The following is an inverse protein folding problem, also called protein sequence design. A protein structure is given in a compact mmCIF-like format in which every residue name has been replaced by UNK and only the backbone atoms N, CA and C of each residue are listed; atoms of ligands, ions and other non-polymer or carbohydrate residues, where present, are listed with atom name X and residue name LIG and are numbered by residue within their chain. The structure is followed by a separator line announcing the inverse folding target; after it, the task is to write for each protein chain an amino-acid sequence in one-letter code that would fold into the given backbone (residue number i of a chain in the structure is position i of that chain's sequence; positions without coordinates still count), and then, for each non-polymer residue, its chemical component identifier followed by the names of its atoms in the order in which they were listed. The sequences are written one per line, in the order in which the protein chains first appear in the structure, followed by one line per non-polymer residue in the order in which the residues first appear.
data_IF_023506839578
#
_entry.id   IF_023506839578
#
_cell.length_a   1.000
_cell.length_b   1.000
_cell.length_c   1.000
_cell.angle_alpha   90.00
_cell.angle_beta   90.00
_cell.angle_gamma   90.00
#
_symmetry.space_group_name_H-M   'P 1'
#
loop_
_entity.id
_entity.type
_entity.pdbx_description
1 polymer ?
#
# COMPACT_ATOMS: atom_id res chain seq x y z
N UNK A 1 51.27 -31.51 44.06
CA UNK A 1 49.84 -32.55 43.68
C UNK A 1 48.56 -31.31 43.00
N UNK A 2 48.24 -31.34 42.19
CA UNK A 2 48.40 -31.92 40.98
C UNK A 2 47.89 -30.77 39.49
N UNK A 3 48.54 -30.27 38.76
CA UNK A 3 48.01 -29.85 37.67
C UNK A 3 47.17 -30.55 36.22
N UNK A 4 45.52 -29.95 35.64
CA UNK A 4 45.41 -30.12 34.39
C UNK A 4 44.00 -29.80 34.59
N UNK A 5 43.39 -29.46 33.03
CA UNK A 5 43.95 -28.93 32.26
C UNK A 5 42.54 -28.41 31.50
N UNK A 6 42.46 -27.12 30.59
CA UNK A 6 41.33 -27.11 29.22
C UNK A 6 41.81 -27.78 28.06
N UNK A 7 41.01 -27.93 27.05
CA UNK A 7 39.82 -26.91 26.24
C UNK A 7 38.98 -27.82 26.01
N UNK A 8 37.66 -26.57 25.04
CA UNK A 8 36.69 -27.12 24.36
C UNK A 8 35.23 -26.68 24.47
N UNK A 9 34.76 -25.73 23.45
CA UNK A 9 33.32 -25.66 23.05
C UNK A 9 32.71 -26.54 21.73
N UNK A 10 31.53 -27.26 21.61
CA UNK A 10 31.01 -27.14 20.41
C UNK A 10 30.37 -26.28 19.60
N UNK A 11 31.06 -26.01 18.94
CA UNK A 11 30.75 -25.46 17.77
C UNK A 11 29.73 -26.09 17.07
N UNK A 12 28.52 -26.45 16.94
CA UNK A 12 27.87 -27.78 16.12
C UNK A 12 26.56 -27.21 15.35
N UNK A 13 25.83 -25.90 15.58
CA UNK A 13 24.21 -25.69 15.12
C UNK A 13 24.12 -24.55 13.92
N UNK A 14 25.12 -24.73 12.68
CA UNK A 14 24.86 -23.42 11.99
C UNK A 14 25.32 -23.86 10.88
N UNK A 15 25.64 -25.24 10.20
CA UNK A 15 25.53 -25.82 8.91
C UNK A 15 24.33 -26.67 8.30
N UNK A 16 22.67 -26.07 9.04
CA UNK A 16 22.07 -26.40 8.54
C UNK A 16 20.67 -25.67 7.68
N UNK A 17 21.32 -24.45 8.26
CA UNK A 17 20.18 -23.10 7.82
C UNK A 17 21.07 -22.35 6.36
N UNK A 18 22.45 -22.67 5.78
CA UNK A 18 23.12 -21.94 5.17
C UNK A 18 22.47 -22.85 3.68
N UNK A 19 22.62 -23.89 3.24
CA UNK A 19 22.01 -24.60 2.62
C UNK A 19 20.79 -24.35 2.02
N UNK A 20 20.04 -24.42 2.69
CA UNK A 20 18.49 -24.02 2.41
C UNK A 20 18.20 -22.62 1.70
N UNK A 21 19.48 -21.75 2.23
CA UNK A 21 19.19 -20.15 1.54
C UNK A 21 20.00 -20.20 0.49
N UNK A 22 20.64 -21.24 0.13
CA UNK A 22 21.62 -21.06 -1.19
C UNK A 22 20.56 -21.83 -2.66
N UNK A 23 19.95 -22.48 -2.08
CA UNK A 23 18.83 -23.54 -2.76
C UNK A 23 17.76 -22.62 -3.17
N UNK A 24 16.80 -21.78 -1.82
CA UNK A 24 15.64 -20.62 -2.54
C UNK A 24 16.74 -19.47 -3.74
N UNK A 25 17.91 -19.08 -3.12
CA UNK A 25 18.32 -18.24 -4.42
C UNK A 25 18.36 -18.94 -5.24
N UNK A 26 18.94 -19.88 -5.93
CA UNK A 26 19.17 -20.48 -7.36
C UNK A 26 18.09 -20.94 -8.28
N UNK A 27 16.66 -20.67 -7.20
CA UNK A 27 15.43 -21.43 -8.11
C UNK A 27 14.69 -20.06 -8.41
N UNK A 28 15.13 -18.72 -8.36
CA UNK A 28 14.39 -17.85 -8.47
C UNK A 28 15.01 -16.58 -9.61
N UNK A 29 16.47 -17.35 -10.14
CA UNK A 29 16.90 -16.20 -11.13
C UNK A 29 16.67 -16.67 -12.39
N UNK A 30 15.91 -15.59 -13.72
CA UNK A 30 15.25 -15.64 -14.62
C UNK A 30 16.68 -15.29 -15.94
N UNK A 31 17.48 -16.23 -15.72
CA UNK A 31 18.38 -15.48 -16.89
C UNK A 31 19.82 -16.77 -17.82
N UNK A 32 19.74 -16.94 -18.87
CA UNK A 32 20.89 -17.89 -19.11
C UNK A 32 20.87 -18.81 -19.06
N UNK A 33 19.91 -19.64 -20.03
CA UNK A 33 19.98 -21.34 -20.62
C UNK A 33 21.35 -21.16 -21.50
N UNK A 34 22.29 -21.13 -20.44
CA UNK A 34 23.77 -22.00 -21.14
C UNK A 34 24.83 -22.59 -19.82
N UNK A 35 24.20 -22.69 -18.61
CA UNK A 35 25.10 -23.15 -17.34
C UNK A 35 24.21 -25.05 -16.71
N UNK A 36 23.68 -25.63 -17.88
CA UNK A 36 22.99 -27.16 -17.36
C UNK A 36 23.74 -27.75 -18.01
N UNK A 37 25.54 -27.82 -18.16
CA UNK A 37 25.93 -29.10 -18.35
C UNK A 37 27.37 -29.08 -17.79
N UNK A 38 27.30 -29.43 -16.57
CA UNK A 38 28.47 -29.40 -15.40
C UNK A 38 28.15 -29.25 -13.86
N UNK A 39 27.33 -30.14 -13.50
CA UNK A 39 26.93 -30.42 -12.00
C UNK A 39 26.40 -31.72 -11.46
N UNK A 40 26.75 -32.72 -12.43
CA UNK A 40 26.26 -33.81 -11.98
C UNK A 40 27.73 -34.80 -11.70
N UNK A 41 28.40 -34.85 -10.75
CA UNK A 41 29.43 -35.60 -10.10
C UNK A 41 30.30 -34.85 -9.07
N UNK A 42 29.78 -34.58 -7.52
CA UNK A 42 30.58 -34.76 -6.97
C UNK A 42 29.02 -34.31 -5.20
N UNK A 43 28.60 -35.67 -5.63
CA UNK A 43 28.50 -36.69 -4.15
C UNK A 43 28.66 -38.01 -4.35
N UNK A 44 29.75 -38.44 -4.62
CA UNK A 44 29.81 -40.08 -3.91
C UNK A 44 30.26 -39.96 -2.76
N UNK A 45 29.92 -41.23 -1.79
CA UNK A 45 30.23 -41.39 -0.30
C UNK A 45 31.30 -41.43 0.24
N UNK A 46 31.88 -40.89 1.55
CA UNK A 46 32.74 -42.54 2.13
C UNK A 46 32.22 -43.47 2.45
N UNK A 47 32.39 -44.73 1.57
CA UNK A 47 31.88 -46.08 2.10
C UNK A 47 32.45 -46.84 0.69
N UNK A 48 33.68 -46.62 0.45
CA UNK A 48 34.67 -48.23 -0.16
C UNK A 48 35.64 -47.65 -0.47
N UNK A 49 36.20 -47.69 0.70
CA UNK A 49 37.54 -47.68 1.21
C UNK A 49 37.87 -49.47 1.31
N UNK A 50 37.41 -50.47 0.30
CA UNK A 50 37.66 -51.68 0.33
C UNK A 50 37.93 -51.80 -1.23
N UNK A 51 38.62 -53.00 -1.49
CA UNK A 51 38.96 -53.69 -3.17
C UNK A 51 39.60 -52.60 -3.60
N UNK A 52 40.57 -52.71 -4.37
CA UNK A 52 41.74 -52.04 -5.30
C UNK A 52 42.70 -51.33 -4.45
N UNK A 53 43.52 -51.48 -3.16
CA UNK A 53 44.50 -53.26 -3.37
C UNK A 53 44.14 -54.22 -4.18
N UNK A 54 44.59 -53.96 -5.40
CA UNK A 54 45.46 -54.89 -6.18
C UNK A 54 45.50 -53.82 -7.78
N UNK A 55 47.44 -53.59 -7.77
CA UNK A 55 48.19 -53.34 -8.43
C UNK A 55 48.38 -53.59 -10.01
N UNK A 56 48.03 -52.41 -11.04
CA UNK A 56 48.10 -52.62 -12.74
C UNK A 56 48.52 -51.40 -13.03
N UNK A 57 49.92 -50.62 -12.74
CA UNK A 57 50.58 -49.87 -14.15
C UNK A 57 49.78 -48.52 -14.35
N UNK A 58 50.99 -47.64 -15.08
CA UNK A 58 51.48 -46.77 -14.48
C UNK A 58 51.51 -45.48 -15.17
N UNK A 59 51.84 -44.17 -14.47
CA UNK A 59 53.02 -43.36 -15.11
C UNK A 59 52.37 -41.59 -15.85
N UNK A 60 52.26 -40.86 -15.33
CA UNK A 60 53.37 -39.97 -15.99
C UNK A 60 53.63 -38.63 -15.19
N UNK A 61 55.09 -38.36 -15.02
CA UNK A 61 55.15 -37.17 -13.62
C UNK A 61 55.05 -35.77 -13.92
N UNK A 62 55.26 -34.55 -13.35
CA UNK A 62 54.66 -33.37 -13.46
C UNK A 62 55.65 -32.28 -14.10
N UNK A 63 55.16 -31.26 -13.87
CA UNK A 63 55.98 -29.46 -14.09
C UNK A 63 55.71 -28.73 -13.16
N UNK A 64 56.04 -28.26 -12.73
CA UNK A 64 56.40 -26.86 -11.89
C UNK A 64 56.01 -25.71 -12.12
N UNK A 65 56.25 -24.26 -10.82
CA UNK A 65 56.45 -23.48 -11.08
C UNK A 65 55.03 -22.54 -10.90
N UNK A 66 54.56 -21.38 -9.68
CA UNK A 66 55.88 -20.82 -8.84
C UNK A 66 56.55 -19.36 -9.17
N UNK A 67 56.36 -18.64 -8.90
CA UNK A 67 56.06 -17.61 -7.02
C UNK A 67 55.71 -16.43 -7.15
N UNK A 68 55.28 -16.09 -5.85
CA UNK A 68 55.55 -14.60 -5.19
C UNK A 68 54.67 -13.61 -5.62
N UNK A 69 54.47 -12.69 -4.68
CA UNK A 69 54.23 -12.58 -3.44
C UNK A 69 53.46 -11.14 -3.24
N UNK A 70 53.73 -11.09 -1.33
CA UNK A 70 53.12 -10.06 -0.95
C UNK A 70 54.31 -9.10 -0.42
N UNK A 71 54.67 -7.92 0.53
CA UNK A 71 53.29 -7.45 1.34
C UNK A 71 53.04 -6.03 0.74
N UNK A 72 53.02 -4.99 1.49
CA UNK A 72 52.56 -4.56 3.11
C UNK A 72 51.36 -3.82 3.80
N UNK A 73 50.41 -3.97 5.02
CA UNK A 73 50.51 -2.88 5.52
C UNK A 73 50.08 -1.59 5.92
N UNK A 74 49.22 -0.86 6.92
CA UNK A 74 48.74 0.25 7.35
C UNK A 74 47.99 0.87 7.90
N UNK A 75 48.10 0.53 9.26
CA UNK A 75 47.08 1.04 10.37
C UNK A 75 47.24 2.51 11.27
N UNK A 76 45.68 2.96 11.26
CA UNK A 76 46.14 4.12 12.21
C UNK A 76 44.87 3.88 13.32
N UNK A 77 44.60 4.44 14.43
CA UNK A 77 43.71 4.63 15.89
C UNK A 77 42.88 5.70 15.68
N UNK A 78 42.00 5.25 16.40
CA UNK A 78 41.03 6.25 17.40
C UNK A 78 41.42 7.43 17.57
N UNK A 79 40.57 8.36 17.88
CA UNK A 79 40.52 9.44 19.11
C UNK A 79 39.09 9.09 19.60
N UNK A 80 38.93 9.63 21.24
CA UNK A 80 38.02 9.38 21.81
C UNK A 80 37.36 11.14 22.40
N UNK A 81 36.27 11.82 22.04
CA UNK A 81 35.94 12.56 23.28
C UNK A 81 34.72 12.98 23.98
N UNK A 82 33.79 13.45 24.64
CA UNK A 82 32.85 12.84 25.67
C UNK A 82 32.44 13.70 26.37
N UNK A 83 31.30 13.85 27.12
CA UNK A 83 30.63 14.65 27.97
C UNK A 83 29.11 15.75 27.24
N UNK A 84 28.69 15.82 27.97
CA UNK A 84 27.43 15.44 28.42
C UNK A 84 26.19 15.64 28.96
N UNK A 85 25.28 14.71 29.65
CA UNK A 85 24.10 15.29 30.43
C UNK A 85 23.14 16.11 30.08
N UNK A 86 21.88 15.75 30.46
CA UNK A 86 20.58 16.78 30.83
C UNK A 86 19.51 15.68 30.70
N UNK A 87 19.32 15.30 31.86
CA UNK A 87 18.10 14.67 32.27
C UNK A 87 16.83 15.43 32.03
N UNK A 88 15.37 14.61 31.89
CA UNK A 88 14.19 15.56 31.89
C UNK A 88 13.42 14.38 31.94
N UNK A 89 12.97 14.05 32.86
CA UNK A 89 11.93 12.57 33.55
C UNK A 89 10.30 13.76 32.89
N UNK A 90 9.13 13.13 31.98
CA UNK A 90 8.05 13.45 32.21
C UNK A 90 7.28 12.54 32.03
N UNK A 91 5.86 12.00 33.16
CA UNK A 91 5.58 10.91 33.30
C UNK A 91 4.32 10.85 32.53
N UNK A 92 4.40 9.49 32.02
CA UNK A 92 2.85 8.66 31.46
C UNK A 92 1.93 7.82 32.21
N UNK A 93 0.79 8.25 32.38
CA UNK A 93 0.18 7.39 32.93
C UNK A 93 -0.19 6.04 32.00
N UNK A 94 -0.18 4.74 32.68
CA UNK A 94 -0.41 4.00 32.22
C UNK A 94 -2.04 3.15 32.99
N UNK A 95 -3.21 3.20 32.35
CA UNK A 95 -4.10 2.61 32.38
C UNK A 95 -4.11 1.11 32.16
N UNK A 96 -4.54 -0.03 32.78
CA UNK A 96 -4.20 -1.30 32.08
C UNK A 96 -5.36 -1.54 32.50
N UNK A 97 -5.30 -3.32 31.92
CA UNK A 97 -6.22 -4.04 30.45
C UNK A 97 -8.06 -4.74 32.18
N UNK A 98 -9.00 -4.42 31.28
CA UNK A 98 -9.73 -5.52 31.87
C UNK A 98 -10.77 -6.04 30.62
N UNK A 99 -10.45 -7.51 30.43
CA UNK A 99 -11.20 -8.38 29.60
C UNK A 99 -11.70 -9.34 30.42
N UNK A 100 -13.17 -9.16 30.37
CA UNK A 100 -14.10 -10.32 30.44
C UNK A 100 -15.08 -10.12 29.79
N UNK A 101 -15.49 -11.14 28.24
CA UNK A 101 -15.79 -12.79 28.78
C UNK A 101 -16.91 -12.85 28.40
N UNK A 102 -17.83 -12.93 27.80
CA UNK A 102 -19.26 -13.91 27.61
C UNK A 102 -19.18 -14.33 26.60
N UNK A 103 -19.32 -15.63 26.83
CA UNK A 103 -19.41 -16.91 25.75
C UNK A 103 -20.94 -16.74 25.00
N UNK A 104 -21.13 -16.75 23.82
CA UNK A 104 -22.69 -17.17 23.43
C UNK A 104 -22.54 -18.43 22.61
N UNK A 105 -23.65 -19.32 22.67
CA UNK A 105 -23.35 -20.02 21.96
C UNK A 105 -24.16 -20.44 20.63
N UNK A 106 -23.42 -21.24 19.65
CA UNK A 106 -24.20 -21.07 18.14
C UNK A 106 -24.64 -22.81 18.10
N UNK A 107 -25.99 -22.76 17.56
CA UNK A 107 -26.68 -24.11 17.26
C UNK A 107 -25.65 -24.40 16.06
N UNK A 108 -25.41 -26.13 15.77
CA UNK A 108 -25.31 -26.69 14.68
C UNK A 108 -26.15 -26.53 13.37
N UNK A 109 -25.93 -26.35 12.32
CA UNK A 109 -26.89 -26.64 10.86
C UNK A 109 -25.88 -26.98 9.88
N UNK A 110 -26.23 -28.68 9.51
CA UNK A 110 -26.21 -29.39 8.74
C UNK A 110 -26.46 -29.03 7.19
N UNK A 111 -25.44 -28.72 6.00
CA UNK A 111 -25.86 -28.24 4.86
C UNK A 111 -24.90 -29.27 3.52
N UNK A 112 -25.77 -30.15 3.10
CA UNK A 112 -25.01 -31.65 2.57
C UNK A 112 -24.56 -31.01 1.11
N UNK A 113 -23.37 -31.05 0.82
CA UNK A 113 -23.11 -31.04 -0.81
C UNK A 113 -23.56 -31.39 -1.95
N UNK A 114 -23.65 -30.41 -3.16
CA UNK A 114 -23.25 -31.32 -4.21
C UNK A 114 -22.47 -30.14 -5.25
N UNK A 115 -21.53 -31.07 -5.93
CA UNK A 115 -20.57 -30.34 -6.74
C UNK A 115 -20.81 -30.62 -8.39
N UNK A 116 -20.80 -29.42 -8.99
CA UNK A 116 -21.01 -29.97 -10.57
C UNK A 116 -19.40 -29.46 -11.06
N UNK A 117 -18.70 -30.42 -11.49
CA UNK A 117 -18.04 -30.14 -12.64
C UNK A 117 -17.28 -28.87 -13.22
N UNK A 118 -15.65 -28.71 -13.32
CA UNK A 118 -14.84 -27.90 -14.09
C UNK A 118 -15.03 -28.26 -15.64
N UNK A 119 -14.81 -27.22 -16.37
CA UNK A 119 -14.61 -27.74 -17.77
C UNK A 119 -13.43 -26.29 -18.48
N UNK A 120 -12.22 -27.09 -18.87
CA UNK A 120 -11.28 -25.79 -19.13
C UNK A 120 -11.45 -25.60 -20.76
N UNK A 121 -11.92 -24.00 -20.80
CA UNK A 121 -10.52 -23.69 -21.98
C UNK A 121 -10.42 -22.10 -22.33
N UNK A 122 -9.71 -21.35 -22.71
CA UNK A 122 -9.38 -20.21 -23.11
C UNK A 122 -8.16 -19.13 -22.49
N UNK A 123 -7.23 -19.52 -22.75
CA UNK A 123 -6.18 -18.10 -22.39
C UNK A 123 -6.01 -16.85 -23.61
N UNK A 124 -6.55 -16.19 -22.95
CA UNK A 124 -5.93 -14.95 -23.41
C UNK A 124 -5.74 -13.84 -22.68
N UNK A 125 -4.54 -13.56 -22.77
CA UNK A 125 -3.47 -12.22 -21.98
C UNK A 125 -4.08 -11.02 -22.07
N UNK A 126 -4.62 -9.94 -21.12
CA UNK A 126 -4.64 -8.71 -20.65
C UNK A 126 -4.92 -8.72 -19.25
N UNK A 127 -4.11 -7.63 -18.15
CA UNK A 127 -4.56 -7.24 -17.29
C UNK A 127 -3.88 -7.68 -15.71
N UNK A 128 -2.33 -8.19 -15.90
CA UNK A 128 -1.43 -8.69 -15.05
C UNK A 128 -1.06 -7.39 -14.22
N UNK A 129 -1.85 -6.59 -13.43
CA UNK A 129 -1.94 -5.70 -12.37
C UNK A 129 -2.07 -6.03 -11.20
N UNK A 130 -3.33 -6.27 -10.87
CA UNK A 130 -4.07 -6.59 -9.43
C UNK A 130 -3.72 -8.40 -9.45
N UNK A 131 -2.81 -8.33 -8.75
CA UNK A 131 -2.48 -10.13 -8.20
C UNK A 131 -3.63 -10.18 -6.61
N UNK A 132 -4.45 -11.09 -6.48
CA UNK A 132 -5.35 -11.01 -5.73
C UNK A 132 -5.03 -11.02 -4.95
N UNK A 133 -5.23 -10.03 -3.55
CA UNK A 133 -5.46 -9.73 -1.99
C UNK A 133 -6.55 -10.00 -1.60
N UNK A 134 -7.28 -11.16 -2.31
CA UNK A 134 -8.66 -11.82 -1.40
C UNK A 134 -8.54 -12.62 -0.67
N UNK A 135 -8.40 -12.78 0.24
CA UNK A 135 -8.31 -13.29 1.59
C UNK A 135 -7.45 -12.92 2.69
N UNK A 136 -7.93 -13.21 3.90
CA UNK A 136 -7.61 -12.29 5.07
C UNK A 136 -6.22 -13.04 5.42
N UNK A 137 -5.86 -14.15 5.09
CA UNK A 137 -3.94 -14.39 5.58
C UNK A 137 -3.65 -13.56 4.44
N UNK A 138 -3.80 -13.26 3.03
CA UNK A 138 -3.17 -12.80 2.48
C UNK A 138 -2.94 -11.04 2.53
N UNK A 139 -3.87 -10.17 3.45
CA UNK A 139 -4.31 -9.58 3.48
C UNK A 139 -3.44 -8.96 4.60
N UNK A 140 -3.39 -9.88 5.70
CA UNK A 140 -2.59 -9.29 7.06
C UNK A 140 -0.80 -9.64 6.63
N UNK A 141 -0.69 -10.47 5.75
CA UNK A 141 1.05 -10.57 5.39
C UNK A 141 0.90 -9.29 4.59
N UNK A 142 0.53 -9.01 4.06
CA UNK A 142 0.59 -7.55 3.21
C UNK A 142 0.61 -6.22 4.18
N UNK A 143 -0.12 -6.16 5.02
CA UNK A 143 -0.23 -5.24 5.49
C UNK A 143 0.54 -4.98 6.97
N UNK A 144 0.98 -5.92 7.64
CA UNK A 144 1.40 -6.21 8.55
C UNK A 144 3.03 -6.90 8.93
N UNK A 145 3.68 -7.39 7.60
CA UNK A 145 5.14 -8.10 7.36
C UNK A 145 6.21 -7.51 6.62
N UNK A 146 7.48 -7.75 7.35
CA UNK A 146 8.35 -7.47 6.20
C UNK A 146 8.33 -8.24 4.69
N UNK A 147 7.55 -8.99 4.52
CA UNK A 147 7.58 -9.73 3.20
C UNK A 147 6.24 -8.83 2.35
N UNK A 148 5.43 -7.94 2.94
CA UNK A 148 4.63 -6.84 1.76
C UNK A 148 5.29 -6.08 2.06
N UNK A 149 6.06 -5.24 2.53
CA UNK A 149 6.86 -4.39 2.60
C UNK A 149 7.78 -4.61 1.48
N UNK A 150 8.42 -6.14 1.23
CA UNK A 150 9.31 -6.65 -0.11
C UNK A 150 8.70 -6.65 -1.27
N UNK A 151 7.16 -7.00 -0.91
CA UNK A 151 6.46 -7.03 -1.94
C UNK A 151 5.67 -5.41 -2.68
N UNK A 152 5.90 -4.84 -1.87
CA UNK A 152 5.48 -3.06 -1.92
C UNK A 152 6.87 -2.51 -3.06
N UNK A 153 8.01 -2.95 -2.26
CA UNK A 153 9.33 -2.25 -2.78
C UNK A 153 9.44 -3.30 -4.84
N UNK A 154 8.86 -4.62 -4.94
CA UNK A 154 8.78 -4.86 -6.53
C UNK A 154 8.28 -4.63 -6.51
N UNK A 155 6.48 -4.21 -6.28
CA UNK A 155 5.73 -3.14 -7.48
C UNK A 155 6.69 -1.59 -7.36
N UNK A 156 7.01 -1.07 -6.67
CA UNK A 156 7.89 -0.18 -7.04
C UNK A 156 8.81 0.22 -8.08
N UNK A 157 9.55 -0.62 -7.99
CA UNK A 157 10.57 -1.37 -8.70
C UNK A 157 10.19 -1.46 -10.35
N UNK A 158 9.10 -2.34 -10.29
CA UNK A 158 8.56 -2.39 -11.69
C UNK A 158 7.79 -1.21 -12.27
N UNK A 159 6.99 -0.71 -11.51
CA UNK A 159 6.15 0.92 -11.87
C UNK A 159 7.11 1.59 -12.35
N UNK A 160 8.71 2.25 -11.63
CA UNK A 160 9.88 3.29 -12.30
C UNK A 160 9.81 2.73 -13.15
N UNK A 161 10.23 0.96 -13.58
CA UNK A 161 10.82 1.17 -15.25
C UNK A 161 9.53 1.01 -15.89
N UNK A 162 8.46 0.80 -15.86
CA UNK A 162 7.19 0.97 -16.98
C UNK A 162 6.65 2.12 -17.03
N UNK A 163 6.84 2.82 -16.18
CA UNK A 163 6.27 4.33 -15.83
C UNK A 163 7.28 5.46 -15.70
N UNK A 164 8.41 5.29 -16.16
CA UNK A 164 9.76 6.43 -15.39
C UNK A 164 9.54 7.77 -15.43
N UNK A 165 7.74 8.69 -15.43
CA UNK A 165 7.60 9.47 -15.21
C UNK A 165 6.16 9.76 -14.76
N UNK A 166 5.69 9.06 -14.20
CA UNK A 166 4.20 8.57 -13.89
C UNK A 166 3.91 7.86 -14.31
N UNK A 167 2.46 7.06 -14.16
CA UNK A 167 1.31 6.73 -14.82
C UNK A 167 0.58 7.60 -15.58
N UNK A 168 0.79 8.95 -15.20
CA UNK A 168 -0.40 9.98 -15.45
C UNK A 168 0.62 11.44 -15.91
N UNK A 169 0.02 12.03 -16.91
CA UNK A 169 0.28 13.77 -17.03
C UNK A 169 -0.80 14.67 -16.40
N UNK A 170 -0.17 14.92 -14.40
CA UNK A 170 -1.00 15.64 -13.78
C UNK A 170 -1.19 17.36 -13.88
N UNK A 171 -2.17 17.99 -13.74
CA UNK A 171 -2.10 19.15 -13.60
C UNK A 171 -2.50 19.22 -12.29
N UNK A 172 -1.91 20.56 -11.69
CA UNK A 172 -1.80 21.15 -10.50
C UNK A 172 -2.83 22.23 -10.42
N UNK A 173 -3.55 22.73 -9.53
CA UNK A 173 -4.51 23.34 -9.04
C UNK A 173 -4.20 24.38 -7.73
N UNK A 174 -4.30 25.40 -8.45
CA UNK A 174 -4.04 26.77 -7.86
C UNK A 174 -5.15 27.47 -7.40
N UNK A 175 -4.94 27.76 -6.04
CA UNK A 175 -5.60 29.09 -5.08
C UNK A 175 -4.74 29.88 -4.76
N UNK A 176 -5.81 30.84 -4.00
CA UNK A 176 -4.82 32.49 -3.25
C UNK A 176 -3.82 31.75 -2.79
N UNK A 177 -2.20 31.72 -2.81
CA UNK A 177 -1.55 31.16 -1.97
C UNK A 177 -1.06 29.73 -1.96
N UNK A 178 -1.89 28.84 -2.46
CA UNK A 178 -2.08 27.37 -2.08
C UNK A 178 -1.86 26.53 -3.23
N UNK A 179 -1.12 25.65 -3.82
CA UNK A 179 -1.45 25.23 -5.00
C UNK A 179 -1.51 23.53 -4.20
N UNK A 180 -2.06 22.51 -5.09
CA UNK A 180 -2.24 20.89 -4.96
C UNK A 180 -1.64 20.48 -6.52
N UNK A 181 -0.76 19.31 -5.95
CA UNK A 181 0.03 19.17 -7.10
C UNK A 181 0.07 17.50 -7.12
N UNK A 182 -0.65 16.73 -7.54
CA UNK A 182 -0.59 15.12 -8.05
C UNK A 182 0.12 14.63 -8.18
N UNK A 183 0.98 13.59 -8.03
CA UNK A 183 2.24 13.18 -8.10
C UNK A 183 1.56 11.78 -8.39
N UNK A 184 1.81 11.15 -9.99
CA UNK A 184 1.68 9.41 -10.10
C UNK A 184 2.90 8.87 -9.53
N UNK A 185 2.16 7.94 -8.84
CA UNK A 185 3.45 6.87 -8.39
C UNK A 185 2.77 5.39 -8.21
N UNK A 186 3.69 4.57 -8.16
CA UNK A 186 3.80 3.31 -8.44
C UNK A 186 2.99 3.10 -9.87
N UNK A 187 1.62 2.14 -9.90
CA UNK A 187 0.89 1.63 -11.29
C UNK A 187 -0.06 2.58 -11.51
N UNK A 188 -0.94 3.36 -10.43
CA UNK A 188 -1.96 3.71 -10.63
C UNK A 188 -2.56 4.87 -9.46
N UNK A 189 -1.45 4.47 -8.38
CA UNK A 189 -1.96 5.60 -7.17
C UNK A 189 -1.33 7.01 -7.27
N UNK A 190 -2.23 7.78 -6.82
CA UNK A 190 -1.63 9.10 -6.13
C UNK A 190 -1.07 9.23 -4.95
N UNK A 191 0.06 10.27 -4.80
CA UNK A 191 0.22 11.29 -3.45
C UNK A 191 0.16 12.24 -4.10
N UNK A 192 0.01 13.42 -3.33
CA UNK A 192 -0.24 14.94 -3.07
C UNK A 192 0.80 15.77 -2.48
N UNK A 193 1.16 16.59 -2.94
CA UNK A 193 2.13 17.86 -2.58
C UNK A 193 1.16 18.93 -2.01
N UNK A 194 0.71 19.61 -0.97
CA UNK A 194 -0.22 20.80 -0.92
C UNK A 194 0.86 21.81 -0.50
N UNK A 195 1.10 23.08 -1.24
CA UNK A 195 2.02 23.61 -0.91
C UNK A 195 1.67 25.32 -0.77
N UNK A 196 1.86 25.70 0.52
CA UNK A 196 1.90 27.02 0.42
C UNK A 196 2.93 28.04 -0.19
N UNK A 197 2.46 28.42 -1.06
CA UNK A 197 3.19 29.04 -2.10
C UNK A 197 4.11 30.50 -1.39
N UNK A 198 3.77 31.23 -0.59
CA UNK A 198 4.31 32.20 -0.13
C UNK A 198 4.86 32.00 1.51
N UNK A 199 4.79 31.35 1.72
CA UNK A 199 5.73 30.43 2.88
C UNK A 199 6.63 29.43 2.29
N UNK A 200 6.69 28.64 1.04
CA UNK A 200 7.18 27.80 0.45
C UNK A 200 7.34 26.31 1.30
N UNK A 201 6.25 26.27 1.98
CA UNK A 201 6.09 25.06 2.66
C UNK A 201 5.09 23.85 2.43
N UNK A 202 5.44 22.63 2.50
CA UNK A 202 4.66 21.50 1.72
C UNK A 202 3.91 20.43 2.71
N UNK A 203 3.21 19.91 3.04
CA UNK A 203 2.50 18.80 3.38
C UNK A 203 2.69 17.57 2.07
N UNK A 204 2.46 17.07 2.33
CA UNK A 204 2.67 15.36 1.32
C UNK A 204 1.44 14.15 1.73
N UNK A 205 0.81 14.33 1.13
CA UNK A 205 -0.36 13.17 0.92
C UNK A 205 -0.48 11.71 0.53
N UNK A 206 -0.01 10.53 1.61
CA UNK A 206 0.39 9.26 0.96
C UNK A 206 1.31 9.05 -0.11
N UNK A 207 3.22 9.60 0.50
CA UNK A 207 3.99 9.57 -0.12
C UNK A 207 4.64 8.30 -0.32
N UNK A 208 4.25 7.12 -1.34
CA UNK A 208 4.06 6.09 -1.65
C UNK A 208 5.66 6.28 -2.58
N UNK A 209 5.60 6.62 -3.17
CA UNK A 209 6.79 6.80 -3.79
C UNK A 209 8.31 7.70 -3.55
N UNK A 210 8.95 7.81 -2.66
CA UNK A 210 9.85 8.68 -1.50
C UNK A 210 11.02 9.59 -3.08
N UNK A 211 10.83 8.89 -3.93
CA UNK A 211 11.58 9.45 -5.15
C UNK A 211 11.04 10.38 -5.76
N UNK A 212 9.57 10.02 -6.09
CA UNK A 212 8.81 10.91 -7.38
C UNK A 212 8.34 11.90 -6.35
N UNK A 213 8.65 12.23 -4.96
CA UNK A 213 7.80 12.87 -4.01
C UNK A 213 8.88 13.84 -3.62
N UNK A 214 9.99 13.26 -3.32
CA UNK A 214 11.40 14.73 -3.51
C UNK A 214 11.40 15.23 -4.49
N UNK A 215 11.18 14.16 -5.67
CA UNK A 215 11.80 15.20 -6.76
C UNK A 215 10.92 16.07 -7.47
N UNK A 216 9.28 16.06 -6.71
CA UNK A 216 8.83 16.88 -6.52
C UNK A 216 8.93 18.21 -5.98
N UNK A 217 9.66 17.65 -4.74
CA UNK A 217 9.45 18.47 -3.48
C UNK A 217 10.50 19.40 -3.96
N UNK A 218 11.72 18.78 -4.69
CA UNK A 218 12.69 19.94 -5.05
C UNK A 218 13.05 20.86 -6.25
N UNK A 219 12.02 19.89 -7.40
CA UNK A 219 11.13 20.46 -8.46
C UNK A 219 10.48 22.25 -8.16
N UNK A 220 9.71 21.89 -6.81
CA UNK A 220 8.83 23.19 -6.41
C UNK A 220 9.83 24.20 -5.90
N UNK A 221 11.11 23.80 -5.33
CA UNK A 221 11.75 24.67 -4.20
C UNK A 221 10.99 25.13 -2.82
N UNK A 222 10.67 23.51 -2.26
CA UNK A 222 9.65 23.74 -1.18
C UNK A 222 10.16 22.85 0.00
N UNK A 223 9.76 23.17 1.45
CA UNK A 223 10.31 23.04 2.54
C UNK A 223 9.36 21.50 3.29
N UNK A 224 9.46 20.51 3.09
CA UNK A 224 8.11 19.44 3.67
C UNK A 224 8.29 19.73 4.98
N UNK A 225 7.00 19.97 5.36
CA UNK A 225 6.59 19.87 7.07
C UNK A 225 5.94 18.90 7.57
N UNK A 226 5.26 18.49 6.72
CA UNK A 226 4.24 17.28 7.20
C UNK A 226 4.08 16.37 6.11
N UNK A 227 4.20 15.20 6.86
CA UNK A 227 3.45 13.94 5.73
C UNK A 227 2.18 13.41 6.42
N UNK A 228 0.52 13.98 5.22
CA UNK A 228 -0.43 12.87 6.15
C UNK A 228 -0.86 11.51 5.58
N UNK A 229 -1.34 10.51 6.41
CA UNK A 229 -1.06 9.37 5.90
C UNK A 229 -2.68 8.73 6.05
N UNK A 230 -3.21 8.51 4.96
CA UNK A 230 -5.16 8.10 4.95
C UNK A 230 -5.05 7.13 5.84
N UNK A 231 -4.49 6.13 5.14
CA UNK A 231 -4.28 4.89 6.35
C UNK A 231 -2.56 3.76 5.62
N UNK A 232 -2.64 2.76 6.53
CA UNK A 232 -1.22 2.15 6.58
C UNK A 232 -1.19 1.22 5.26
N UNK A 233 -1.73 0.60 4.25
CA UNK A 233 -1.13 0.01 3.62
C UNK A 233 0.00 0.61 2.74
N UNK A 234 1.39 -0.45 2.27
CA UNK A 234 2.31 0.17 1.95
C UNK A 234 2.52 1.30 0.60
N UNK A 235 1.41 1.10 -0.44
CA UNK A 235 1.54 1.73 -1.79
C UNK A 235 0.61 3.13 -1.24
N UNK A 236 0.78 3.82 0.09
CA UNK A 236 0.21 4.96 0.61
C UNK A 236 1.65 5.37 1.88
N UNK A 237 1.90 4.47 2.68
CA UNK A 237 2.66 4.88 3.95
C UNK A 237 4.27 4.56 3.32
N UNK A 238 4.49 4.12 2.26
CA UNK A 238 5.90 3.15 2.24
C UNK A 238 6.99 3.83 1.73
N UNK A 239 6.87 5.31 1.54
CA UNK A 239 8.04 5.97 1.73
C UNK A 239 8.27 6.83 3.23
N UNK A 240 6.89 7.23 4.05
CA UNK A 240 7.17 7.59 5.33
C UNK A 240 8.75 7.42 5.97
N UNK A 241 9.16 6.78 6.05
CA UNK A 241 10.85 6.39 6.28
C UNK A 241 11.81 7.37 5.76
N UNK A 242 11.65 6.90 4.05
CA UNK A 242 12.77 7.29 3.78
C UNK A 242 12.54 8.97 3.67
N UNK A 243 11.81 9.55 3.65
CA UNK A 243 11.46 11.02 3.52
C UNK A 243 11.56 11.43 5.34
N UNK A 244 11.30 11.17 6.21
CA UNK A 244 11.59 10.93 7.54
C UNK A 244 13.02 11.43 8.01
N UNK A 245 13.35 10.79 7.17
CA UNK A 245 15.03 10.73 7.59
C UNK A 245 15.78 11.70 6.41
N UNK A 246 14.96 11.83 5.64
CA UNK A 246 15.91 13.04 4.52
C UNK A 246 14.90 14.48 5.01
N UNK A 247 13.96 14.58 5.90
CA UNK A 247 13.54 15.92 6.09
C UNK A 247 13.69 15.09 8.07
N UNK A 248 14.42 15.56 8.53
CA UNK A 248 14.53 15.49 9.89
C UNK A 248 12.98 15.99 10.92
N UNK A 249 12.86 17.09 10.43
CA UNK A 249 11.65 17.66 11.33
C UNK A 249 10.40 17.77 10.70
N UNK A 250 10.00 16.72 9.15
CA UNK A 250 9.08 16.59 8.79
C UNK A 250 8.10 15.42 10.12
N UNK A 251 6.88 16.33 10.14
CA UNK A 251 6.10 15.50 10.89
C UNK A 251 5.25 14.40 10.06
N UNK A 252 4.93 13.19 10.71
CA UNK A 252 4.17 12.19 10.12
C UNK A 252 3.19 12.35 11.02
N UNK A 253 2.05 12.29 10.52
CA UNK A 253 0.60 12.20 11.22
C UNK A 253 0.13 10.96 10.41
N UNK A 254 -1.30 10.91 11.13
CA UNK A 254 -2.13 9.82 10.44
C UNK A 254 -2.75 9.32 12.07
N UNK A 255 -3.87 8.07 11.93
CA UNK A 255 -4.31 7.50 12.85
C UNK A 255 -3.36 6.53 13.56
N UNK A 256 -3.69 6.21 14.93
CA UNK A 256 -2.74 5.72 15.78
C UNK A 256 -3.17 4.38 15.72
N UNK A 257 -4.67 3.90 15.46
CA UNK A 257 -5.25 2.48 15.49
C UNK A 257 -4.85 1.75 14.07
N UNK A 258 -4.55 2.37 13.05
CA UNK A 258 -3.66 2.08 11.80
C UNK A 258 -2.23 1.49 12.05
N UNK A 259 -1.53 1.88 12.77
CA UNK A 259 -0.21 1.60 13.11
C UNK A 259 0.97 2.44 12.18
N UNK A 260 0.72 3.42 11.32
CA UNK A 260 0.99 4.08 10.19
C UNK A 260 2.25 4.35 10.63
N UNK A 261 3.24 3.60 9.47
CA UNK A 261 4.64 3.22 9.75
C UNK A 261 5.71 4.47 9.90
N UNK A 262 6.47 4.80 10.97
CA UNK A 262 7.25 6.31 11.28
C UNK A 262 6.18 7.45 11.83
N UNK A 263 4.85 7.04 12.44
CA UNK A 263 3.60 8.16 13.06
C UNK A 263 4.55 8.93 14.18
N UNK A 264 4.53 9.99 14.28
CA UNK A 264 5.09 10.81 14.85
C UNK A 264 3.70 11.81 16.01
N UNK A 265 3.00 11.95 14.98
CA UNK A 265 1.81 12.98 15.69
C UNK A 265 0.44 12.38 15.24
N UNK A 266 0.26 11.62 16.12
CA UNK A 266 -1.17 10.62 16.01
C UNK A 266 -2.63 11.78 15.87
N UNK A 267 -3.45 11.74 14.96
CA UNK A 267 -4.84 11.91 14.95
C UNK A 267 -5.58 11.65 15.19
N UNK A 268 -7.09 12.27 15.34
CA UNK A 268 -8.83 11.70 15.84
C UNK A 268 -9.38 12.25 14.61
N UNK A 269 -10.84 12.57 15.01
CA UNK A 269 -11.68 12.97 13.98
C UNK A 269 -11.64 14.09 14.67
N UNK A 270 -11.90 15.22 13.48
CA UNK A 270 -11.79 16.65 13.70
C UNK A 270 -10.42 17.56 14.08
N UNK A 271 -9.19 16.64 14.88
CA UNK A 271 -8.09 16.98 14.39
C UNK A 271 -7.50 17.90 13.15
N UNK A 272 -6.61 19.36 13.64
CA UNK A 272 -6.51 20.19 12.79
C UNK A 272 -5.18 20.15 12.43
N UNK A 273 -4.45 19.91 11.29
CA UNK A 273 -2.79 20.01 10.80
C UNK A 273 -2.86 21.37 10.23
N UNK A 274 -2.11 22.56 11.07
CA UNK A 274 -1.57 23.62 10.37
C UNK A 274 -0.55 23.69 9.86
N UNK A 275 0.11 23.83 9.00
CA UNK A 275 0.96 24.10 8.19
C UNK A 275 1.58 25.77 7.27
N UNK A 276 2.11 26.34 7.93
CA UNK A 276 1.85 27.81 6.96
C UNK A 276 0.24 28.42 7.43
N UNK A 277 0.22 28.76 5.86
CA UNK A 277 -1.20 28.82 6.00
C UNK A 277 -2.75 27.61 6.04
N UNK A 278 -2.08 26.34 5.40
CA UNK A 278 -2.71 25.45 5.41
C UNK A 278 -3.25 25.07 6.70
N UNK A 279 -4.71 24.93 6.58
CA UNK A 279 -5.57 24.21 7.49
C UNK A 279 -6.28 23.14 7.18
N UNK A 280 -5.96 21.89 7.19
CA UNK A 280 -6.40 20.60 7.05
C UNK A 280 -6.83 19.77 8.07
N UNK A 281 -7.77 19.15 7.84
CA UNK A 281 -8.78 18.78 8.60
C UNK A 281 -9.26 17.72 8.94
N UNK A 282 -8.55 16.41 9.81
CA UNK A 282 -8.80 15.16 9.65
C UNK A 282 -10.18 14.83 9.79
N UNK A 283 -10.52 13.64 9.31
CA UNK A 283 -11.80 13.00 9.36
C UNK A 283 -11.70 11.70 9.58
N UNK A 284 -12.07 10.97 10.48
CA UNK A 284 -12.14 9.57 10.26
C UNK A 284 -13.26 8.47 9.53
N UNK A 285 -13.13 8.22 9.12
CA UNK A 285 -13.70 7.38 7.85
C UNK A 285 -13.18 5.75 7.76
N UNK A 286 -13.74 5.13 8.69
CA UNK A 286 -13.35 3.68 9.16
C UNK A 286 -14.30 2.93 7.35
N UNK A 287 -13.67 1.46 7.70
CA UNK A 287 -14.19 0.97 6.11
C UNK A 287 -12.93 0.15 5.55
N UNK A 288 -12.22 0.62 4.80
CA UNK A 288 -11.25 0.12 3.89
C UNK A 288 -10.00 -0.19 5.25
N UNK A 289 -9.87 0.53 5.90
CA UNK A 289 -9.12 0.08 7.28
C UNK A 289 -9.85 0.89 8.07
N UNK A 290 -9.60 -0.19 9.46
CA UNK A 290 -10.15 0.44 10.58
C UNK A 290 -9.89 1.92 10.94
N UNK A 291 -8.21 2.46 11.13
CA UNK A 291 -7.64 3.72 11.13
C UNK A 291 -8.26 4.53 10.09
N UNK A 292 -8.68 4.86 8.97
CA UNK A 292 -8.60 5.22 7.83
C UNK A 292 -9.00 6.34 8.00
N UNK A 293 -7.82 7.67 7.40
CA UNK A 293 -8.28 8.91 7.42
C UNK A 293 -8.47 9.46 5.97
N UNK A 294 -9.70 10.23 6.31
CA UNK A 294 -9.67 11.46 4.92
C UNK A 294 -9.00 12.99 5.20
N UNK A 295 -8.19 13.87 4.60
CA UNK A 295 -7.83 15.34 5.00
C UNK A 295 -8.87 16.00 4.06
N UNK A 296 -9.47 17.05 4.79
CA UNK A 296 -10.29 18.34 4.54
C UNK A 296 -8.96 19.10 4.60
N UNK A 297 -8.56 19.96 3.30
CA UNK A 297 -8.02 21.15 3.09
C UNK A 297 -9.12 22.15 2.90
N UNK A 298 -9.24 22.83 4.40
CA UNK A 298 -10.21 24.07 3.74
C UNK A 298 -10.11 25.40 2.76
N UNK A 299 -10.93 25.36 1.64
CA UNK A 299 -10.71 26.26 0.46
C UNK A 299 -10.97 27.64 1.19
N UNK A 300 -11.93 27.96 1.60
CA UNK A 300 -12.55 29.55 2.18
C UNK A 300 -11.25 30.14 2.34
N UNK A 301 -10.19 30.24 3.59
CA UNK A 301 -9.25 31.18 3.26
C UNK A 301 -8.56 31.47 2.22
N UNK A 302 -8.13 31.11 0.89
CA UNK A 302 -7.83 31.01 -0.14
C UNK A 302 -8.44 31.34 -1.43
N UNK A 303 -10.20 31.76 -0.57
CA UNK A 303 -11.28 32.28 -2.21
C UNK A 303 -11.50 30.74 -3.31
N UNK A 304 -11.30 29.64 -2.59
CA UNK A 304 -11.80 28.55 -3.64
C UNK A 304 -12.28 27.66 -3.41
N UNK A 305 -12.67 26.16 -3.76
CA UNK A 305 -13.09 25.11 -3.14
C UNK A 305 -12.21 24.31 -2.42
N UNK A 306 -12.74 23.85 -1.48
CA UNK A 306 -12.19 22.59 -0.60
C UNK A 306 -11.65 21.59 -1.36
N UNK A 307 -10.45 21.19 -0.54
CA UNK A 307 -9.95 19.58 -1.11
C UNK A 307 -10.12 18.61 0.10
N UNK A 308 -10.97 17.60 -0.45
CA UNK A 308 -10.87 16.60 0.22
C UNK A 308 -9.86 15.57 -0.43
N UNK A 309 -8.74 15.10 0.46
CA UNK A 309 -8.23 14.06 -0.20
C UNK A 309 -8.42 12.65 0.75
N UNK A 310 -9.44 11.58 -0.06
CA UNK A 310 -9.75 10.69 0.18
C UNK A 310 -9.29 9.31 0.42
N UNK A 311 -8.19 9.13 0.54
CA UNK A 311 -7.39 7.65 -0.22
C UNK A 311 -8.15 6.85 -0.53
N UNK A 312 -8.36 6.13 0.00
CA UNK A 312 -8.92 4.69 -0.74
C UNK A 312 -10.78 4.81 0.27
N UNK A 313 -10.99 5.44 0.60
CA UNK A 313 -12.50 5.37 0.83
C UNK A 313 -13.00 5.77 -0.33
N UNK A 314 -13.09 6.63 -1.42
CA UNK A 314 -13.90 7.69 -2.31
C UNK A 314 -12.80 7.96 -3.35
N UNK A 315 -13.35 7.02 -4.52
CA UNK A 315 -12.85 7.14 -5.79
C UNK A 315 -13.53 8.02 -7.09
N UNK A 316 -13.50 8.21 -7.70
CA UNK A 316 -14.14 8.47 -9.11
C UNK A 316 -14.88 7.30 -9.17
N UNK A 317 -16.53 7.49 -9.15
CA UNK A 317 -17.20 6.72 -9.36
C UNK A 317 -17.26 5.24 -8.57
N UNK A 318 -16.25 5.25 -7.84
CA UNK A 318 -16.08 3.97 -6.41
C UNK A 318 -16.15 4.08 -5.19
N UNK A 319 -15.79 3.04 -4.29
CA UNK A 319 -15.65 3.62 -3.17
C UNK A 319 -14.09 2.45 -2.78
N UNK A 320 -13.72 2.25 -1.97
CA UNK A 320 -12.27 1.06 -1.33
C UNK A 320 -13.03 0.03 -0.84
N UNK A 321 -12.46 -1.09 -0.96
CA UNK A 321 -12.73 -2.22 -0.69
C UNK A 321 -12.46 -2.65 0.73
N UNK A 322 -13.73 -3.12 1.86
CA UNK A 322 -13.91 -3.03 3.14
C UNK A 322 -13.07 -3.96 3.28
N UNK A 323 -11.92 -4.06 3.95
CA UNK A 323 -10.98 -4.77 4.23
C UNK A 323 -11.07 -5.23 5.72
N UNK A 324 -11.51 -4.36 6.83
CA UNK A 324 -11.17 -4.65 8.01
C UNK A 324 -12.88 -3.55 8.54
N UNK A 325 -13.66 -3.01 8.30
CA UNK A 325 -15.09 -2.76 8.87
C UNK A 325 -16.05 -3.40 7.85
N UNK A 326 -17.10 -2.67 8.01
CA UNK A 326 -18.79 -3.62 7.77
C UNK A 326 -18.74 -2.56 6.71
N UNK A 327 -19.96 -3.18 5.95
CA UNK A 327 -20.92 -2.05 4.63
C UNK A 327 -21.78 -1.10 5.67
N UNK A 328 -22.31 -0.86 7.09
CA UNK A 328 -22.58 -0.06 7.88
C UNK A 328 -21.12 1.08 8.30
N UNK A 329 -20.71 0.74 8.86
CA UNK A 329 -19.22 1.08 9.10
C UNK A 329 -18.22 1.92 7.55
N UNK A 330 -18.80 1.80 5.94
CA UNK A 330 -18.35 2.19 5.25
C UNK A 330 -19.78 3.33 4.98
N UNK A 331 -20.92 2.74 4.83
CA UNK A 331 -22.00 3.99 4.39
C UNK A 331 -22.07 5.04 5.40
N UNK A 332 -21.78 4.80 6.65
CA UNK A 332 -20.92 5.96 7.62
C UNK A 332 -20.00 6.64 7.38
N UNK A 333 -19.20 6.35 6.70
CA UNK A 333 -17.64 7.19 6.33
C UNK A 333 -17.83 7.84 5.12
N UNK A 334 -19.28 7.45 3.83
CA UNK A 334 -19.13 7.84 2.75
C UNK A 334 -20.17 8.95 3.13
N UNK A 335 -21.40 8.56 4.13
CA UNK A 335 -22.02 9.63 4.58
C UNK A 335 -21.32 10.87 4.87
N UNK A 336 -20.55 11.04 5.91
CA UNK A 336 -19.96 11.69 6.34
C UNK A 336 -19.22 12.58 5.90
N UNK A 337 -18.67 11.93 4.21
CA UNK A 337 -18.27 12.75 3.48
C UNK A 337 -19.27 13.47 2.29
N UNK A 338 -20.30 12.23 2.31
CA UNK A 338 -21.92 13.62 1.90
C UNK A 338 -22.38 14.48 2.54
N UNK A 339 -21.40 14.59 3.64
CA UNK A 339 -21.52 16.29 4.40
C UNK A 339 -21.47 17.46 3.74
N UNK A 340 -20.56 17.56 3.08
CA UNK A 340 -19.31 18.31 2.23
C UNK A 340 -20.04 18.91 1.34
N UNK A 341 -19.67 20.34 0.96
CA UNK A 341 -20.02 21.26 -0.45
C UNK A 341 -19.86 20.09 -1.46
N UNK A 342 -20.85 20.66 -2.94
CA UNK A 342 -20.91 20.26 -4.03
C UNK A 342 -20.23 20.51 -4.48
N UNK A 343 -19.47 21.71 -4.30
CA UNK A 343 -17.89 22.02 -4.96
C UNK A 343 -16.52 21.66 -4.57
N UNK A 344 -16.92 20.95 -3.46
CA UNK A 344 -15.32 20.39 -3.19
C UNK A 344 -14.76 19.59 -3.92
N UNK A 345 -13.17 19.50 -4.32
CA UNK A 345 -12.88 18.83 -4.86
C UNK A 345 -11.98 17.10 -4.75
N UNK A 346 -12.31 16.38 -4.95
CA UNK A 346 -12.31 14.90 -4.61
C UNK A 346 -10.87 14.63 -5.33
N UNK A 347 -9.81 13.76 -4.36
CA UNK A 347 -8.49 13.60 -5.03
C UNK A 347 -8.36 12.41 -4.37
N UNK A 348 -8.32 11.10 -5.01
CA UNK A 348 -8.51 9.86 -4.31
C UNK A 348 -7.22 9.19 -4.69
N UNK A 349 -7.24 8.28 -3.68
CA UNK A 349 -5.38 7.63 -3.37
C UNK A 349 -5.34 6.80 -5.10
N UNK A 350 -6.35 6.47 -5.96
CA UNK A 350 -6.03 6.00 -7.35
C UNK A 350 -6.69 6.17 -8.47
N UNK A 351 -6.16 6.43 -9.59
CA UNK A 351 -6.63 6.29 -10.75
C UNK A 351 -7.52 4.95 -11.87
N UNK A 352 -8.30 4.58 -10.84
CA UNK A 352 -9.60 3.89 -10.90
C UNK A 352 -10.47 4.35 -11.98
N UNK A 353 -10.73 5.03 -12.28
CA UNK A 353 -12.09 6.33 -12.76
C UNK A 353 -12.82 5.46 -14.05
N UNK A 354 -12.13 5.09 -14.73
CA UNK A 354 -12.57 3.91 -15.94
C UNK A 354 -13.01 2.53 -15.62
N UNK A 355 -12.27 1.81 -15.29
CA UNK A 355 -13.06 0.51 -13.98
C UNK A 355 -14.25 0.87 -13.35
N UNK A 356 -14.09 1.45 -12.53
CA UNK A 356 -15.39 2.44 -12.00
C UNK A 356 -16.27 2.21 -12.63
N UNK A 357 -16.52 3.70 -13.41
CA UNK A 357 -17.31 4.03 -14.26
C UNK A 357 -18.02 2.78 -15.41
N UNK A 358 -16.95 1.88 -15.80
CA UNK A 358 -17.40 0.31 -16.47
C UNK A 358 -18.11 -0.43 -15.37
N UNK A 359 -18.05 -0.22 -14.29
CA UNK A 359 -19.21 -1.27 -13.12
C UNK A 359 -20.32 -0.49 -13.11
N UNK A 360 -20.10 1.27 -12.72
CA UNK A 360 -21.43 2.07 -12.25
C UNK A 360 -22.10 1.65 -14.07
N UNK A 361 -21.84 1.42 -14.76
CA UNK A 361 -22.81 1.34 -16.17
C UNK A 361 -23.27 -0.29 -16.12
N UNK A 362 -22.45 -1.04 -15.52
CA UNK A 362 -23.66 -2.11 -15.44
C UNK A 362 -24.57 -1.95 -14.56
N UNK A 363 -24.51 -1.23 -13.77
CA UNK A 363 -25.34 -1.13 -12.26
C UNK A 363 -26.51 -0.06 -12.45
N UNK A 364 -26.62 1.02 -13.14
CA UNK A 364 -27.00 1.98 -13.65
C UNK A 364 -26.93 2.26 -15.67
N UNK A 365 -27.28 1.72 -15.90
CA UNK A 365 -27.57 1.68 -17.56
C UNK A 365 -27.81 2.79 -17.89
N UNK A 366 -28.84 3.25 -17.60
CA UNK A 366 -29.69 4.44 -18.10
C UNK A 366 -28.95 6.16 -17.42
N UNK A 367 -27.94 6.08 -16.88
CA UNK A 367 -27.56 7.39 -15.78
C UNK A 367 -26.57 8.19 -17.09
N UNK A 368 -27.41 9.12 -17.41
CA UNK A 368 -27.00 9.82 -18.74
C UNK A 368 -25.27 10.68 -18.04
N UNK A 369 -25.30 11.13 -16.71
CA UNK A 369 -24.14 11.64 -15.90
C UNK A 369 -23.09 10.97 -15.72
N UNK A 370 -22.88 9.85 -15.46
CA UNK A 370 -22.25 8.43 -15.85
C UNK A 370 -22.06 7.97 -16.78
N UNK A 371 -22.68 7.93 -17.77
CA UNK A 371 -22.45 7.48 -19.59
C UNK A 371 -21.19 9.51 -19.96
N UNK A 372 -21.56 10.51 -19.69
CA UNK A 372 -20.64 11.58 -19.77
C UNK A 372 -19.57 11.63 -19.35
N UNK A 373 -19.65 11.21 -18.10
CA UNK A 373 -18.12 11.23 -17.28
C UNK A 373 -17.59 9.80 -17.75
N UNK A 374 -17.85 8.63 -18.65
CA UNK A 374 -17.07 7.79 -18.81
C UNK A 374 -16.57 8.62 -19.85
N UNK A 375 -17.17 8.82 -21.13
CA UNK A 375 -16.78 9.64 -22.29
C UNK A 375 -15.36 10.58 -22.15
N UNK A 376 -15.81 11.27 -21.19
CA UNK A 376 -14.55 12.08 -20.82
C UNK A 376 -13.59 11.48 -20.32
N UNK A 377 -13.64 10.56 -19.30
CA UNK A 377 -12.22 9.80 -18.62
C UNK A 377 -11.47 9.32 -19.63
N UNK A 378 -12.50 8.30 -20.70
CA UNK A 378 -12.19 7.78 -21.99
C UNK A 378 -11.01 8.46 -22.91
N UNK A 379 -11.30 9.76 -22.87
CA UNK A 379 -10.38 10.77 -23.81
C UNK A 379 -9.19 11.53 -22.88
N UNK A 380 -9.43 11.00 -21.26
CA UNK A 380 -8.57 11.72 -20.68
C UNK A 380 -7.35 10.71 -20.76
N UNK A 381 -7.70 9.28 -20.56
CA UNK A 381 -7.31 8.34 -20.38
C UNK A 381 -6.41 7.57 -21.70
N UNK A 382 -6.22 8.50 -22.90
CA UNK A 382 -6.01 8.00 -24.25
C UNK A 382 -4.97 9.08 -24.52
N UNK A 383 -4.74 10.23 -24.10
CA UNK A 383 -3.76 10.77 -23.76
C UNK A 383 -2.84 10.96 -22.54
N UNK A 384 -3.65 10.16 -21.64
CA UNK A 384 -2.56 9.39 -20.45
C UNK A 384 -2.97 10.77 -19.52
N UNK A 385 -4.14 11.67 -19.13
CA UNK A 385 -3.86 12.58 -18.74
C UNK A 385 -4.83 12.09 -17.07
N UNK A 386 -4.52 12.74 -16.04
CA UNK A 386 -5.21 12.29 -14.23
C UNK A 386 -6.54 12.81 -14.91
N UNK A 387 -7.57 11.89 -14.42
CA UNK A 387 -8.81 11.73 -14.44
C UNK A 387 -9.51 12.80 -13.03
N UNK A 388 -8.30 13.12 -11.67
CA UNK A 388 -8.61 13.77 -10.53
C UNK A 388 -8.29 15.19 -11.23
N UNK A 389 -8.96 16.25 -10.27
CA UNK A 389 -9.66 16.08 -9.46
C UNK A 389 -11.22 16.04 -10.01
N UNK A 390 -12.20 15.26 -9.29
CA UNK A 390 -13.78 15.28 -9.20
C UNK A 390 -14.07 16.34 -8.40
N UNK A 391 -15.38 16.74 -8.24
CA UNK A 391 -16.23 17.14 -7.33
C UNK A 391 -17.28 16.07 -7.09
N UNK A 392 -17.68 16.76 -5.38
CA UNK A 392 -18.54 15.84 -4.91
C UNK A 392 -19.76 16.12 -5.47
N UNK A 393 -20.34 16.86 -5.66
CA UNK A 393 -21.46 17.08 -6.49
C UNK A 393 -21.54 16.21 -7.66
N UNK A 394 -20.06 16.22 -8.68
CA UNK A 394 -20.30 15.40 -9.65
C UNK A 394 -20.66 13.78 -9.51
N UNK A 395 -19.72 13.50 -8.16
CA UNK A 395 -20.03 11.97 -7.62
C UNK A 395 -20.92 11.57 -7.10
N UNK A 396 -22.46 12.51 -6.50
CA UNK A 396 -23.75 12.36 -6.18
C UNK A 396 -24.14 12.10 -7.55
N UNK A 397 -23.86 12.34 -8.89
CA UNK A 397 -24.43 12.33 -9.95
C UNK A 397 -24.52 10.99 -10.39
N UNK A 398 -23.47 9.92 -9.99
CA UNK A 398 -22.72 9.01 -11.66
C UNK A 398 -21.99 7.65 -10.46
N UNK A 399 -21.81 7.96 -8.84
CA UNK A 399 -20.95 7.21 -8.17
C UNK A 399 -21.80 6.31 -7.54
N UNK A 400 -22.38 4.76 -8.27
CA UNK A 400 -23.56 4.08 -7.23
C UNK A 400 -23.03 3.81 -5.63
N UNK A 401 -22.07 3.96 -4.67
CA UNK A 401 -21.85 3.81 -3.69
C UNK A 401 -22.11 5.30 -2.81
N UNK A 402 -22.25 6.01 -3.42
CA UNK A 402 -23.00 7.64 -2.78
C UNK A 402 -24.54 7.71 -3.55
N UNK A 403 -25.18 6.75 -4.04
CA UNK A 403 -26.21 7.27 -4.60
C UNK A 403 -27.20 6.05 -3.48
N UNK A 404 -26.71 5.33 -2.70
CA UNK A 404 -27.62 4.10 -2.15
C UNK A 404 -29.29 4.56 -1.71
N UNK A 405 -29.28 5.94 -1.33
CA UNK A 405 -30.29 6.73 -1.13
C UNK A 405 -31.49 6.90 -2.27
N UNK A 406 -30.68 6.41 -3.41
CA UNK A 406 -31.61 7.25 -4.61
C UNK A 406 -32.62 5.59 -5.15
N UNK A 407 -34.06 6.05 -5.63
CA UNK A 407 -34.93 5.12 -6.01
C UNK A 407 -34.76 4.30 -6.99
N UNK A 408 -33.92 4.99 -7.83
CA UNK A 408 -33.42 4.17 -9.11
C UNK A 408 -32.69 3.13 -9.12
N UNK A 409 -31.54 3.35 -8.22
CA UNK A 409 -30.13 2.51 -7.77
C UNK A 409 -30.55 1.14 -7.38
N UNK A 410 -31.43 1.51 -6.29
CA UNK A 410 -32.55 0.46 -5.42
C UNK A 410 -33.46 -0.45 -6.57
N UNK A 411 -33.91 0.15 -7.40
CA UNK A 411 -34.81 -0.49 -8.37
C UNK A 411 -33.58 -1.63 -9.35
N UNK A 412 -32.77 -0.90 -9.53
CA UNK A 412 -32.17 -1.47 -11.03
C UNK A 412 -30.97 -2.94 -10.27
N UNK A 413 -30.31 -2.63 -8.95
CA UNK A 413 -30.34 -3.89 -8.09
C UNK A 413 -31.41 -5.02 -7.69
N UNK A 414 -32.48 -4.43 -8.44
CA UNK A 414 -33.79 -5.47 -7.82
C UNK A 414 -34.01 -5.40 -6.24
N UNK A 415 -35.46 -5.82 -6.25
CA UNK A 415 -36.03 -5.46 -4.69
C UNK A 415 -34.97 -6.62 -3.72
N UNK A 416 -34.63 -5.75 -3.18
CA UNK A 416 -34.37 -5.94 -1.50
C UNK A 416 -35.74 -6.02 -0.92
N UNK A 417 -35.46 -6.27 0.77
CA UNK A 417 -36.27 -7.10 1.51
C UNK A 417 -37.44 -6.18 1.89
N UNK A 418 -38.23 -5.79 0.96
CA UNK A 418 -39.39 -4.91 0.60
C UNK A 418 -39.57 -3.77 1.38
N UNK A 419 -40.87 -3.18 1.15
CA UNK A 419 -40.68 -1.83 2.12
C UNK A 419 -41.06 -1.58 3.21
N UNK A 420 -39.71 -1.59 4.41
CA UNK A 420 -39.59 -1.25 5.29
C UNK A 420 -38.89 0.17 4.88
N UNK A 421 -39.01 0.87 5.84
CA UNK A 421 -39.09 2.56 5.99
C UNK A 421 -37.27 2.75 5.45
N UNK A 422 -37.25 3.69 5.59
CA UNK A 422 -35.76 4.41 5.17
C UNK A 422 -35.02 4.41 6.45
N UNK A 423 -34.58 3.06 6.60
CA UNK A 423 -33.40 2.71 7.28
C UNK A 423 -31.73 2.45 6.76
N UNK A 424 -31.18 2.45 8.07
CA UNK A 424 -29.44 2.72 7.57
C UNK A 424 -29.11 1.35 7.27
N UNK A 425 -29.80 0.48 7.45
CA UNK A 425 -30.03 -1.24 7.79
C UNK A 425 -30.11 -1.43 5.81
N UNK A 426 -31.20 -1.29 5.41
CA UNK A 426 -31.33 -1.69 4.05
C UNK A 426 -30.47 -0.56 3.22
N UNK A 427 -29.39 0.92 2.98
CA UNK A 427 -28.61 0.88 2.50
C UNK A 427 -27.41 0.72 2.89
N UNK A 428 -26.95 -0.33 3.74
CA UNK A 428 -25.71 -1.23 4.61
C UNK A 428 -25.90 -2.56 3.32
N UNK A 429 -27.36 -3.26 3.39
CA UNK A 429 -27.41 -4.13 3.02
C UNK A 429 -26.80 -4.05 1.22
N UNK A 430 -27.45 -2.59 0.85
CA UNK A 430 -27.72 -2.39 -0.69
C UNK A 430 -26.17 -2.29 -1.10
N UNK A 431 -24.96 -1.22 0.17
CA UNK A 431 -23.91 -1.24 -0.51
C UNK A 431 -22.90 -2.79 -0.50
N UNK A 432 -23.12 -3.34 0.08
CA UNK A 432 -22.52 -4.65 0.51
C UNK A 432 -23.10 -5.48 -0.40
N UNK A 433 -23.84 -5.42 -1.16
CA UNK A 433 -24.22 -6.15 -2.92
C UNK A 433 -23.87 -5.49 -3.86
N UNK A 434 -23.41 -3.88 -3.85
CA UNK A 434 -22.51 -3.01 -4.69
C UNK A 434 -21.43 -3.63 -4.64
N UNK A 435 -20.83 -3.90 -3.51
CA UNK A 435 -19.34 -3.81 -3.44
C UNK A 435 -19.10 -5.73 -4.01
N UNK A 436 -19.87 -6.17 -3.13
CA UNK A 436 -19.70 -8.04 -3.64
C UNK A 436 -19.82 -7.61 -5.36
N UNK A 437 -20.80 -7.14 -6.00
CA UNK A 437 -20.65 -6.89 -7.13
C UNK A 437 -19.95 -6.38 -7.99
N UNK A 438 -18.79 -5.15 -7.31
CA UNK A 438 -17.71 -4.94 -8.10
C UNK A 438 -16.55 -5.46 -7.94
N UNK A 439 -16.42 -6.30 -7.01
CA UNK A 439 -15.63 -7.57 -6.28
C UNK A 439 -15.44 -8.75 -7.29
N UNK A 440 -17.01 -8.63 -7.72
CA UNK A 440 -16.59 -10.02 -8.97
C UNK A 440 -16.83 -9.22 -9.95
N UNK A 441 -16.74 -8.02 -10.85
CA UNK A 441 -16.56 -7.60 -11.55
C UNK A 441 -15.66 -7.70 -12.60
N UNK A 442 -15.70 -8.27 -13.33
CA UNK A 442 -14.15 -7.92 -14.20
C UNK A 442 -14.39 -7.12 -15.30
N UNK A 443 -13.15 -6.15 -15.39
CA UNK A 443 -13.01 -5.45 -16.35
C UNK A 443 -13.39 -6.05 -18.18
N UNK A 444 -14.15 -5.74 -19.28
CA UNK A 444 -13.65 -6.64 -20.42
C UNK A 444 -12.70 -5.06 -20.67
#
# INVERSE_FOLDING_TARGET
MAWAGWPAAPWLWVTGCGLLLLALVLLLSPRSCRARRGLRGLLMTRSQRLLFRIGLVPGLGPRRFGKAGAPAEGTWRRARGARGLGQGLAEVPRCFSTLLDQQVQQPHLEVSGSQPRLSECGNSGVGAGALLLTGPGRYSLYTRTWLGYLFYRQQLRRARNRYPKGHSKTQPRLFNGVKVLPIPVLSDNYSYLIIDTQARLAVAVDPSDPRAVQASIEKEGVTLVAILCTHKHWDHSGGNRDLSRRHRDCRVYGSPQDGIPYLTHPLCHQDVVSVGRLQIRALATPGHTQGHLVYLLDGEPYKGPSCLFSGDLLFLSGCGRTFEGTAETMLSSLDTVLGLGDDTLLWPGHEYAEENLGFAGVVEPENLARERKMQWVQRQRMERRSTCPSTLGEERSYNPFLRTHCLALQEALGPGPGPTGDDGCSRAQLLEELRRLKDMHKSK
#
